data_IF_335731015007
#
_entry.id   IF_335731015007
#
_cell.length_a   1.000
_cell.length_b   1.000
_cell.length_c   1.000
_cell.angle_alpha   90.00
_cell.angle_beta   90.00
_cell.angle_gamma   90.00
#
_symmetry.space_group_name_H-M   'P 1'
#
loop_
_entity.id
_entity.type
_entity.pdbx_description
1 polymer ?
#
# COMPACT_ATOMS: atom_id res chain seq x y z
N UNK A 1 -45.86 5.49 -72.66
CA UNK A 1 -46.08 5.05 -71.67
C UNK A 1 -45.19 5.01 -70.02
N UNK A 2 -45.34 6.16 -69.91
CA UNK A 2 -43.99 5.80 -68.62
C UNK A 2 -44.61 4.89 -67.39
N UNK A 3 -43.41 4.01 -66.75
CA UNK A 3 -42.99 4.22 -65.23
C UNK A 3 -41.48 3.95 -65.11
N UNK A 4 -41.25 4.66 -64.25
CA UNK A 4 -40.05 4.72 -63.42
C UNK A 4 -40.17 3.72 -62.09
N UNK A 5 -39.48 2.60 -61.99
CA UNK A 5 -38.89 2.14 -60.83
C UNK A 5 -37.22 2.14 -60.45
N UNK A 6 -37.09 2.90 -59.90
CA UNK A 6 -36.64 2.35 -58.64
C UNK A 6 -35.61 1.67 -58.05
N UNK A 7 -34.17 2.62 -57.89
CA UNK A 7 -32.96 2.09 -57.15
C UNK A 7 -33.14 1.03 -55.98
N UNK A 8 -33.56 -0.45 -55.74
CA UNK A 8 -33.06 -0.92 -54.59
C UNK A 8 -31.62 -0.39 -54.06
N UNK A 9 -31.24 0.02 -53.13
CA UNK A 9 -29.92 -0.30 -52.34
C UNK A 9 -29.96 -1.40 -51.95
N UNK A 10 -29.23 -2.60 -52.10
CA UNK A 10 -28.99 -3.51 -50.56
C UNK A 10 -28.07 -2.90 -49.31
N UNK A 11 -28.60 -2.84 -48.58
CA UNK A 11 -27.82 -2.28 -47.56
C UNK A 11 -27.78 -3.32 -46.09
N UNK A 12 -27.30 -4.63 -46.52
CA UNK A 12 -26.85 -5.78 -45.26
C UNK A 12 -26.12 -5.26 -43.66
N UNK A 13 -27.77 -5.15 -43.47
CA UNK A 13 -27.47 -5.74 -42.06
C UNK A 13 -26.90 -6.68 -41.47
N UNK A 14 -25.62 -7.24 -41.49
CA UNK A 14 -25.06 -7.97 -40.54
C UNK A 14 -25.72 -7.85 -39.14
N UNK A 15 -26.49 -9.41 -39.09
CA UNK A 15 -26.72 -9.25 -37.58
C UNK A 15 -25.74 -9.28 -36.53
N UNK A 16 -26.44 -8.21 -35.65
CA UNK A 16 -25.96 -8.14 -33.96
C UNK A 16 -25.82 -8.95 -33.69
N UNK A 17 -24.36 -9.61 -33.48
CA UNK A 17 -24.63 -10.57 -32.37
C UNK A 17 -24.09 -10.11 -31.12
N UNK A 18 -24.97 -9.45 -30.24
CA UNK A 18 -24.89 -9.14 -28.94
C UNK A 18 -24.30 -10.31 -28.31
N UNK A 19 -22.88 -10.08 -28.07
CA UNK A 19 -22.18 -10.41 -27.00
C UNK A 19 -22.59 -9.86 -25.88
N UNK A 20 -23.60 -10.55 -24.87
CA UNK A 20 -23.80 -10.44 -23.78
C UNK A 20 -22.71 -11.37 -22.79
N UNK A 21 -21.72 -10.15 -22.92
CA UNK A 21 -20.53 -10.74 -21.80
C UNK A 21 -21.52 -10.44 -20.43
N UNK A 22 -22.09 -11.45 -19.91
CA UNK A 22 -22.47 -11.36 -18.70
C UNK A 22 -21.44 -10.67 -17.99
N UNK A 23 -21.63 -9.05 -17.85
CA UNK A 23 -20.70 -8.91 -16.47
C UNK A 23 -20.70 -9.57 -15.30
N UNK A 24 -19.81 -10.48 -15.08
CA UNK A 24 -19.42 -10.10 -13.52
C UNK A 24 -19.03 -9.10 -13.37
N UNK A 25 -19.93 -8.70 -12.20
CA UNK A 25 -19.35 -7.41 -11.73
C UNK A 25 -17.84 -8.18 -11.01
N UNK A 26 -16.69 -7.87 -11.54
CA UNK A 26 -15.68 -8.17 -10.82
C UNK A 26 -15.59 -6.94 -9.84
N UNK A 27 -16.10 -7.91 -8.77
CA UNK A 27 -15.67 -6.89 -7.05
C UNK A 27 -14.44 -6.85 -6.68
N UNK A 28 -14.64 -4.99 -6.82
CA UNK A 28 -13.26 -4.55 -6.46
C UNK A 28 -12.37 -5.08 -5.15
N UNK A 29 -11.21 -5.95 -4.74
CA UNK A 29 -10.63 -6.03 -4.08
C UNK A 29 -10.25 -5.49 -3.55
N UNK A 30 -9.90 -5.60 -2.04
CA UNK A 30 -9.90 -4.76 -1.02
C UNK A 30 -8.90 -5.00 -0.04
N UNK A 31 -8.37 -4.37 0.68
CA UNK A 31 -7.34 -4.73 1.93
C UNK A 31 -8.04 -4.37 3.31
N UNK A 32 -8.39 -4.90 4.01
CA UNK A 32 -9.00 -4.91 5.51
C UNK A 32 -7.50 -4.70 6.17
N UNK A 33 -6.92 -3.18 6.46
CA UNK A 33 -5.96 -2.97 7.23
C UNK A 33 -5.87 -3.05 8.31
N UNK A 34 -5.69 -3.71 9.66
CA UNK A 34 -5.49 -3.57 11.16
C UNK A 34 -4.60 -2.42 11.66
N UNK A 35 -5.08 -1.63 11.80
CA UNK A 35 -3.78 -0.42 12.12
C UNK A 35 -3.49 -0.64 13.70
N UNK A 36 -2.11 -0.37 13.87
CA UNK A 36 -1.17 0.11 15.23
C UNK A 36 -0.96 -1.29 15.28
N UNK A 37 -0.56 -2.68 14.40
CA UNK A 37 -0.52 -3.28 14.96
C UNK A 37 1.04 -4.10 15.11
N UNK A 38 1.43 -3.16 16.85
CA UNK A 38 2.66 -4.03 16.99
C UNK A 38 3.60 -4.89 17.33
N UNK A 39 2.68 -5.49 17.66
CA UNK A 39 2.58 -6.86 18.67
C UNK A 39 2.78 -8.26 17.83
N UNK A 40 3.36 -9.49 18.43
CA UNK A 40 2.88 -10.52 17.58
C UNK A 40 1.48 -11.32 17.85
N UNK A 41 0.99 -10.47 19.55
CA UNK A 41 -0.21 -11.14 19.97
C UNK A 41 -1.23 -9.86 18.91
N UNK A 42 -0.78 -8.97 19.01
CA UNK A 42 -2.16 -7.95 17.87
C UNK A 42 -2.09 -8.51 16.33
N UNK A 43 -1.56 -9.13 15.83
CA UNK A 43 -1.14 -9.97 14.69
C UNK A 43 -2.16 -10.76 14.56
N UNK A 44 -1.95 -11.98 15.88
CA UNK A 44 -2.86 -13.17 15.60
C UNK A 44 -4.48 -12.62 15.63
N UNK A 45 -4.53 -11.70 16.78
CA UNK A 45 -6.04 -11.09 17.31
C UNK A 45 -6.55 -10.41 16.25
N UNK A 46 -5.36 -9.71 15.39
CA UNK A 46 -6.23 -8.82 14.14
C UNK A 46 -6.85 -9.73 12.60
N UNK A 47 -5.84 -10.61 12.57
CA UNK A 47 -5.68 -11.37 11.73
C UNK A 47 -6.77 -12.46 11.93
N UNK A 48 -7.43 -12.88 13.20
CA UNK A 48 -8.59 -14.01 13.46
C UNK A 48 -9.84 -13.18 13.07
N UNK A 49 -9.75 -11.74 13.36
CA UNK A 49 -10.77 -11.18 13.50
C UNK A 49 -11.26 -10.62 11.95
N UNK A 50 -10.32 -11.01 11.17
CA UNK A 50 -10.72 -11.18 9.66
C UNK A 50 -10.16 -10.35 8.85
N UNK A 51 -8.76 -9.22 9.39
CA UNK A 51 -7.99 -8.53 8.48
C UNK A 51 -7.00 -9.25 7.77
N UNK A 52 -6.86 -8.84 6.15
CA UNK A 52 -5.91 -9.45 5.18
C UNK A 52 -4.76 -8.97 5.32
N UNK A 53 -4.30 -7.75 5.90
CA UNK A 53 -3.26 -6.72 6.26
C UNK A 53 -3.44 -6.15 7.95
N UNK A 54 -2.03 -5.59 7.75
CA UNK A 54 -2.11 -4.84 8.91
C UNK A 54 -0.98 -4.00 8.59
N UNK A 55 -1.29 -2.80 9.54
CA UNK A 55 -0.47 -2.07 9.73
C UNK A 55 0.67 -1.89 10.98
N UNK A 56 1.82 -1.82 10.74
CA UNK A 56 2.64 -1.33 11.71
C UNK A 56 3.67 -0.44 12.13
N UNK A 57 3.84 0.44 13.06
CA UNK A 57 4.82 1.53 13.21
C UNK A 57 6.21 0.98 13.52
N UNK A 58 6.88 1.65 12.37
CA UNK A 58 8.68 1.06 12.54
C UNK A 58 8.68 2.58 13.28
N UNK A 59 10.09 2.47 14.56
CA UNK A 59 10.57 3.05 15.16
C UNK A 59 12.11 3.02 14.96
N UNK A 60 12.46 4.10 14.73
CA UNK A 60 14.04 4.75 14.38
C UNK A 60 15.22 5.36 15.29
N UNK A 61 15.66 4.85 15.71
CA UNK A 61 16.82 5.48 17.19
C UNK A 61 17.96 6.36 16.11
N UNK A 62 17.98 7.42 16.79
CA UNK A 62 19.01 8.58 16.38
C UNK A 62 19.93 7.76 15.38
N UNK A 63 20.97 7.11 15.69
CA UNK A 63 21.55 6.67 14.98
C UNK A 63 21.17 6.18 12.81
N UNK A 64 19.83 6.07 12.86
CA UNK A 64 19.17 5.60 11.91
C UNK A 64 18.51 4.12 11.87
N UNK A 65 18.81 3.45 12.91
CA UNK A 65 18.33 2.10 13.06
C UNK A 65 17.50 2.01 13.05
N UNK A 66 16.57 1.07 12.77
CA UNK A 66 15.32 0.45 12.76
C UNK A 66 15.55 -0.91 13.55
N UNK A 67 14.45 -0.76 14.89
CA UNK A 67 14.88 -1.38 16.10
C UNK A 67 13.36 -1.97 16.50
N UNK A 68 12.39 -1.55 17.03
CA UNK A 68 10.87 -2.24 17.08
C UNK A 68 9.91 -1.57 16.03
N UNK A 69 8.71 -2.35 16.20
CA UNK A 69 7.44 -2.42 16.24
C UNK A 69 6.72 -1.20 17.29
N UNK A 70 6.45 -0.19 17.08
CA UNK A 70 6.14 0.99 18.27
C UNK A 70 5.64 2.33 18.04
N UNK A 71 4.42 2.43 18.35
CA UNK A 71 3.76 4.13 18.03
C UNK A 71 4.20 4.62 19.02
N UNK A 72 4.09 4.58 19.92
CA UNK A 72 3.70 5.46 21.50
C UNK A 72 2.40 6.09 21.68
N UNK A 73 2.56 7.14 22.71
CA UNK A 73 1.63 7.93 22.96
C UNK A 73 1.75 9.33 22.07
N UNK A 74 1.51 10.15 21.67
CA UNK A 74 -0.51 9.85 21.83
C UNK A 74 -0.58 9.05 20.46
N UNK A 75 -1.56 7.91 20.51
CA UNK A 75 -2.25 7.36 19.44
C UNK A 75 -3.51 7.42 19.37
N UNK A 76 -4.34 6.64 18.40
CA UNK A 76 -5.78 6.48 18.15
C UNK A 76 -6.56 6.12 19.35
N UNK A 77 -7.61 6.86 19.56
CA UNK A 77 -8.57 7.16 20.51
C UNK A 77 -9.00 5.40 20.99
N UNK A 78 -8.86 4.95 22.19
CA UNK A 78 -9.21 4.13 22.98
C UNK A 78 -8.32 2.86 22.37
N UNK A 79 -7.21 3.15 22.32
CA UNK A 79 -6.23 2.30 22.18
C UNK A 79 -5.01 2.37 23.25
N UNK A 80 -4.41 1.07 22.82
CA UNK A 80 -2.57 0.96 24.21
C UNK A 80 -2.00 1.23 22.94
N UNK A 81 -1.11 2.10 23.23
CA UNK A 81 -0.36 3.01 21.84
C UNK A 81 1.35 2.11 22.54
N UNK A 82 1.48 1.39 23.76
CA UNK A 82 2.68 0.68 24.08
C UNK A 82 3.25 -0.87 23.48
N UNK A 83 2.12 -1.34 23.19
CA UNK A 83 2.77 -2.64 22.38
C UNK A 83 3.87 -2.82 21.54
N UNK A 84 4.59 -3.36 21.61
CA UNK A 84 5.97 -3.56 20.59
C UNK A 84 6.05 -4.95 20.62
N UNK A 85 7.35 -4.98 19.16
CA UNK A 85 7.98 -6.28 19.40
C UNK A 85 9.54 -5.50 18.89
N UNK A 86 10.83 -6.80 18.85
CA UNK A 86 11.40 -6.33 18.36
C UNK A 86 11.78 -6.56 16.53
N UNK A 87 12.02 -5.63 16.00
CA UNK A 87 11.70 -5.77 14.36
C UNK A 87 11.94 -6.96 14.19
N UNK A 88 13.44 -7.53 13.81
CA UNK A 88 13.62 -8.87 13.31
C UNK A 88 13.00 -9.94 13.84
N UNK A 89 12.47 -9.85 15.04
CA UNK A 89 11.27 -10.92 15.77
C UNK A 89 10.22 -11.09 14.57
N UNK A 90 9.26 -9.34 14.71
CA UNK A 90 8.14 -9.34 14.13
C UNK A 90 8.65 -9.75 12.91
N UNK A 91 9.28 -9.42 12.08
CA UNK A 91 9.45 -9.61 10.41
C UNK A 91 9.49 -10.95 10.40
N UNK A 92 10.42 -12.07 11.20
CA UNK A 92 10.54 -13.46 11.23
C UNK A 92 9.41 -13.95 11.51
N UNK A 93 8.39 -13.28 12.67
CA UNK A 93 6.69 -14.12 12.85
C UNK A 93 5.98 -14.07 11.17
N UNK A 94 6.26 -12.28 10.62
CA UNK A 94 5.12 -12.14 9.51
C UNK A 94 5.79 -13.46 8.25
N UNK A 95 6.90 -13.46 8.60
CA UNK A 95 7.44 -14.63 7.30
C UNK A 95 7.12 -15.87 7.41
N UNK A 96 6.63 -16.59 8.54
CA UNK A 96 6.67 -17.96 8.89
C UNK A 96 5.02 -18.37 8.89
N UNK A 97 3.78 -16.79 9.37
CA UNK A 97 2.38 -17.21 9.28
C UNK A 97 2.15 -16.90 7.63
N UNK A 98 3.40 -16.02 6.93
CA UNK A 98 2.50 -16.01 5.94
C UNK A 98 3.45 -17.00 4.11
N UNK A 99 4.32 -18.10 4.74
CA UNK A 99 4.81 -19.12 3.74
C UNK A 99 4.08 -20.25 4.21
N UNK A 100 3.35 -20.77 3.03
CA UNK A 100 2.53 -22.32 2.34
C UNK A 100 3.77 -22.46 2.50
N UNK A 101 3.24 -23.76 3.34
CA UNK A 101 3.94 -25.05 4.18
C UNK A 101 4.48 -24.71 5.46
N UNK A 102 4.17 -24.02 5.99
CA UNK A 102 4.60 -23.26 7.40
C UNK A 102 3.14 -23.73 8.35
N UNK A 103 3.20 -24.40 9.15
CA UNK A 103 2.21 -25.03 10.52
C UNK A 103 1.21 -23.88 10.56
N UNK A 104 1.97 -22.97 10.86
CA UNK A 104 1.13 -21.26 10.99
C UNK A 104 0.72 -20.47 10.26
N UNK A 105 0.89 -20.74 9.05
CA UNK A 105 0.34 -20.40 7.33
C UNK A 105 -1.02 -19.64 6.99
N UNK A 106 -1.39 -18.59 7.12
CA UNK A 106 -2.46 -17.84 6.98
C UNK A 106 -2.92 -17.32 5.64
N UNK A 107 -3.31 -18.18 5.30
CA UNK A 107 -3.80 -18.08 3.65
C UNK A 107 -4.31 -16.68 3.41
N UNK A 108 -5.25 -16.32 4.37
CA UNK A 108 -5.71 -14.82 4.18
C UNK A 108 -4.97 -13.57 4.22
N UNK A 109 -3.53 -13.72 5.10
CA UNK A 109 -2.95 -12.33 5.40
C UNK A 109 -2.19 -12.14 4.04
N UNK A 110 -2.06 -11.05 3.78
CA UNK A 110 -1.35 -10.73 2.18
C UNK A 110 -0.40 -9.31 1.86
N UNK A 111 -0.83 -8.54 3.23
CA UNK A 111 -0.47 -6.95 2.69
C UNK A 111 0.49 -7.51 4.22
N UNK A 112 1.78 -6.90 4.44
CA UNK A 112 2.50 -5.98 5.73
C UNK A 112 2.56 -4.44 5.06
N UNK A 113 2.27 -3.58 5.87
CA UNK A 113 2.35 -2.29 5.70
C UNK A 113 3.13 -1.85 6.62
N UNK A 114 4.48 -0.97 6.89
CA UNK A 114 5.17 -0.37 7.72
C UNK A 114 4.92 1.08 7.47
N UNK A 115 4.47 1.88 8.37
CA UNK A 115 4.48 3.12 8.75
C UNK A 115 6.00 3.70 9.35
N UNK A 116 6.61 4.04 8.51
CA UNK A 116 8.07 4.37 8.89
C UNK A 116 7.96 5.68 9.60
N UNK A 117 8.45 6.12 10.94
CA UNK A 117 8.98 7.10 11.85
C UNK A 117 10.08 7.73 11.82
N UNK A 118 10.25 7.93 10.19
CA UNK A 118 11.36 8.50 9.84
C UNK A 118 11.50 10.05 9.54
N UNK A 119 10.63 10.84 9.99
CA UNK A 119 10.58 12.06 9.11
C UNK A 119 11.88 12.76 11.01
N UNK A 120 11.25 11.99 11.89
CA UNK A 120 12.30 12.67 13.33
C UNK A 120 13.57 12.17 12.57
N UNK A 121 14.55 11.85 11.89
CA UNK A 121 16.43 11.79 11.64
C UNK A 121 16.18 12.66 10.96
N UNK A 122 17.80 13.27 11.50
CA UNK A 122 18.41 14.14 10.91
C UNK A 122 18.74 13.44 9.10
N UNK A 123 18.80 14.47 8.06
CA UNK A 123 18.65 13.91 6.55
C UNK A 123 19.72 13.64 6.50
N UNK A 124 20.90 13.16 7.22
CA UNK A 124 22.59 12.58 6.87
C UNK A 124 22.08 10.92 7.13
N UNK A 125 21.08 10.82 8.39
CA UNK A 125 20.86 9.41 8.76
C UNK A 125 19.45 8.63 7.38
N UNK A 126 19.10 9.24 6.91
CA UNK A 126 17.78 8.88 5.96
C UNK A 126 18.16 7.81 4.96
N UNK A 127 18.93 8.02 4.59
CA UNK A 127 19.57 7.06 2.59
C UNK A 127 20.20 6.09 3.88
N UNK A 128 21.10 5.90 4.59
CA UNK A 128 21.60 5.03 5.56
C UNK A 128 20.62 3.85 5.97
N UNK A 129 19.75 4.73 7.03
CA UNK A 129 18.64 3.67 7.24
C UNK A 129 17.52 3.27 6.30
N UNK A 130 17.50 3.98 5.06
CA UNK A 130 16.93 3.06 3.94
C UNK A 130 17.59 1.72 3.53
N UNK A 131 18.56 2.00 3.89
CA UNK A 131 19.64 0.90 3.43
C UNK A 131 19.65 -0.29 4.96
N UNK A 132 19.83 -0.11 5.59
CA UNK A 132 19.84 -0.73 6.89
C UNK A 132 18.35 -1.74 7.03
N UNK A 133 17.11 -0.72 6.88
CA UNK A 133 16.12 -1.41 6.64
C UNK A 133 15.87 -2.33 5.51
N UNK A 134 16.25 -1.99 4.59
CA UNK A 134 16.33 -3.12 3.16
C UNK A 134 17.35 -4.32 3.58
N UNK A 135 18.28 -4.00 4.27
CA UNK A 135 18.87 -5.47 4.33
C UNK A 135 18.13 -6.53 5.73
N UNK A 136 17.38 -5.54 6.58
CA UNK A 136 16.47 -6.08 7.74
C UNK A 136 15.47 -7.19 7.43
N UNK A 137 14.71 -6.09 6.21
CA UNK A 137 13.91 -7.10 5.50
C UNK A 137 14.20 -8.12 4.77
N UNK A 138 14.97 -7.48 3.96
CA UNK A 138 15.56 -8.82 3.19
C UNK A 138 15.95 -9.85 3.57
N UNK A 139 16.31 -9.95 5.21
CA UNK A 139 16.86 -10.99 5.66
C UNK A 139 15.79 -11.83 6.84
N UNK A 140 15.11 -11.00 7.40
CA UNK A 140 14.46 -11.42 8.26
C UNK A 140 12.77 -11.48 7.65
N UNK A 141 11.92 -11.28 6.65
CA UNK A 141 10.75 -11.32 5.57
C UNK A 141 10.71 -12.30 4.47
N UNK A 142 12.02 -12.09 3.81
CA UNK A 142 12.38 -12.75 2.25
C UNK A 142 13.23 -13.72 2.03
N UNK A 143 13.98 -13.69 3.23
CA UNK A 143 15.01 -14.85 3.46
C UNK A 143 16.08 -14.70 2.17
N UNK A 144 16.34 -14.10 1.58
CA UNK A 144 16.95 -13.57 0.14
C UNK A 144 16.73 -14.69 -1.07
N UNK A 145 15.76 -15.02 -1.06
CA UNK A 145 14.77 -16.13 -1.83
C UNK A 145 13.71 -15.93 -2.12
N UNK A 146 13.47 -15.38 -3.58
CA UNK A 146 11.40 -15.41 -3.54
C UNK A 146 11.13 -16.70 -3.40
N UNK A 147 9.63 -16.55 -2.73
CA UNK A 147 8.62 -18.09 -2.89
C UNK A 147 8.57 -18.49 -1.47
N UNK A 148 9.79 -18.08 -0.64
CA UNK A 148 9.27 -18.44 1.08
C UNK A 148 8.00 -18.07 1.72
N UNK A 149 8.01 -16.50 1.67
CA UNK A 149 6.76 -15.55 2.25
C UNK A 149 5.86 -15.28 0.78
N UNK A 150 4.60 -15.53 0.80
CA UNK A 150 3.67 -14.87 0.01
C UNK A 150 2.96 -13.28 0.37
N UNK A 151 3.60 -12.67 1.36
CA UNK A 151 3.03 -11.27 2.09
C UNK A 151 3.35 -10.50 0.72
N UNK A 152 2.76 -9.35 0.46
CA UNK A 152 3.00 -8.16 -0.20
C UNK A 152 3.67 -6.64 1.18
N UNK A 153 4.55 -6.26 0.74
CA UNK A 153 5.46 -5.31 1.37
C UNK A 153 4.29 -3.81 0.90
N UNK A 154 4.17 -2.87 1.68
CA UNK A 154 4.24 -0.89 1.58
C UNK A 154 4.94 -1.01 2.41
N UNK A 155 5.75 0.12 2.32
CA UNK A 155 6.66 1.04 2.96
C UNK A 155 6.06 2.29 2.83
N UNK A 156 5.50 3.00 3.85
CA UNK A 156 5.03 4.80 4.11
C UNK A 156 6.26 5.32 4.59
N UNK A 157 6.69 6.82 3.85
CA UNK A 157 7.34 7.39 4.76
C UNK A 157 6.06 8.19 5.14
N UNK A 158 6.65 8.93 6.00
CA UNK A 158 6.08 10.37 6.30
C UNK A 158 5.86 11.37 5.55
N UNK A 159 6.91 12.03 4.73
CA UNK A 159 7.10 13.43 3.99
C UNK A 159 7.68 12.92 2.74
N UNK A 160 7.42 13.51 1.81
CA UNK A 160 8.06 13.67 0.35
C UNK A 160 9.32 14.31 0.72
N UNK A 161 9.99 14.84 1.46
CA UNK A 161 11.13 14.94 1.87
C UNK A 161 11.65 14.31 2.30
N UNK A 162 11.10 12.95 2.77
CA UNK A 162 12.11 11.54 3.24
C UNK A 162 12.55 10.73 2.18
N UNK A 163 12.60 11.05 1.12
CA UNK A 163 12.83 10.31 -0.24
C UNK A 163 14.55 9.71 -0.08
N UNK A 164 15.43 10.26 0.41
CA UNK A 164 16.50 10.16 0.46
C UNK A 164 16.76 8.61 0.97
N UNK A 165 15.28 8.19 2.38
CA UNK A 165 15.27 7.31 2.50
C UNK A 165 15.29 6.11 1.69
N UNK A 166 13.92 6.11 0.63
CA UNK A 166 13.43 5.46 -0.10
C UNK A 166 14.47 5.42 -1.83
N UNK A 167 15.39 6.16 -1.56
CA UNK A 167 17.05 5.79 -2.08
C UNK A 167 17.84 4.89 -1.85
N UNK A 168 17.83 4.84 -0.33
CA UNK A 168 18.95 4.16 0.16
C UNK A 168 18.32 2.49 -0.20
N UNK A 169 17.26 2.77 0.31
CA UNK A 169 16.46 1.26 0.52
C UNK A 169 16.72 0.64 -1.43
N UNK A 170 16.46 1.53 -2.03
CA UNK A 170 16.37 1.03 -3.35
C UNK A 170 17.78 0.42 -4.07
N UNK A 171 18.67 1.02 -3.44
CA UNK A 171 20.22 1.46 -3.97
C UNK A 171 20.55 -0.48 -3.32
N UNK A 172 20.63 -0.42 -1.62
CA UNK A 172 20.32 -1.89 -1.25
C UNK A 172 20.15 -3.04 -1.91
N UNK A 173 18.94 -3.19 -2.34
CA UNK A 173 18.35 -3.88 -3.16
C UNK A 173 19.51 -4.19 -4.62
N UNK A 174 19.84 -3.05 -5.10
CA UNK A 174 20.48 -3.20 -6.28
C UNK A 174 21.48 -3.72 -6.07
N UNK A 175 22.58 -3.54 -5.05
CA UNK A 175 23.84 -3.89 -4.59
C UNK A 175 23.52 -5.63 -4.28
N UNK A 176 22.53 -5.70 -3.47
CA UNK A 176 22.37 -7.33 -3.43
C UNK A 176 21.58 -8.13 -4.83
N UNK A 177 21.47 -7.14 -5.71
CA UNK A 177 20.69 -7.88 -6.69
C UNK A 177 19.53 -8.40 -6.50
N UNK A 178 18.75 -7.78 -6.07
CA UNK A 178 17.26 -8.26 -5.59
C UNK A 178 16.26 -7.52 -5.56
N UNK A 179 16.48 -6.53 -7.00
CA UNK A 179 15.57 -5.80 -7.68
C UNK A 179 14.07 -6.69 -7.59
N UNK A 180 14.10 -7.82 -7.80
CA UNK A 180 13.01 -8.87 -7.99
C UNK A 180 12.13 -8.61 -7.15
N UNK A 181 12.31 -7.99 -5.95
CA UNK A 181 11.58 -7.58 -5.20
C UNK A 181 10.21 -6.68 -5.20
N UNK A 182 11.40 -5.36 -6.11
CA UNK A 182 10.34 -4.32 -6.26
C UNK A 182 8.52 -5.02 -6.98
N UNK A 183 8.53 -6.14 -7.13
CA UNK A 183 7.34 -6.72 -7.59
C UNK A 183 6.33 -7.40 -6.77
N UNK A 184 6.89 -7.24 -5.53
CA UNK A 184 6.30 -7.47 -3.94
C UNK A 184 6.18 -5.71 -3.14
N UNK A 185 6.75 -5.29 -3.02
CA UNK A 185 7.11 -4.02 -2.49
C UNK A 185 6.49 -3.01 -3.21
N UNK A 186 5.51 -2.38 -2.38
CA UNK A 186 5.39 -1.12 -2.93
C UNK A 186 5.91 0.15 -1.75
N UNK A 187 5.00 1.54 -2.13
CA UNK A 187 5.49 2.86 -1.46
C UNK A 187 4.81 3.31 -1.24
N UNK A 188 4.03 4.34 -0.35
CA UNK A 188 3.30 5.42 0.01
C UNK A 188 4.00 6.76 0.32
N UNK A 189 3.09 7.82 0.72
CA UNK A 189 4.09 9.14 1.61
C UNK A 189 2.21 9.35 2.24
N UNK A 190 2.52 9.13 3.81
CA UNK A 190 1.52 8.72 4.88
C UNK A 190 0.57 9.91 5.19
N UNK A 191 1.70 11.16 5.09
CA UNK A 191 1.24 12.40 6.13
C UNK A 191 0.55 13.34 5.82
N UNK A 192 -0.25 12.79 4.55
CA UNK A 192 -1.13 14.00 3.80
C UNK A 192 0.00 14.76 3.38
N UNK A 193 1.01 15.26 2.51
CA UNK A 193 1.53 15.88 1.76
C UNK A 193 0.44 16.10 0.67
N UNK A 194 0.96 17.40 0.22
CA UNK A 194 -0.52 18.02 -1.47
C UNK A 194 -0.09 17.10 -2.54
N UNK A 195 -1.02 16.42 -2.56
CA UNK A 195 -0.94 15.39 -3.81
C UNK A 195 -0.41 15.08 -4.88
N UNK A 196 0.14 17.09 -5.76
CA UNK A 196 1.07 17.15 -6.76
C UNK A 196 2.49 17.10 -6.82
N UNK A 197 2.85 17.69 -4.76
CA UNK A 197 4.20 17.39 -4.54
C UNK A 197 4.64 16.00 -4.07
N UNK A 198 3.82 15.28 -3.59
CA UNK A 198 4.14 13.69 -4.05
C UNK A 198 4.26 13.10 -4.98
N UNK A 199 3.34 13.43 -6.21
CA UNK A 199 3.30 13.50 -7.79
C UNK A 199 4.56 13.58 -8.39
N UNK A 200 4.86 14.80 -7.77
CA UNK A 200 6.84 15.31 -8.23
C UNK A 200 7.86 14.51 -7.56
N UNK A 201 7.36 14.01 -6.04
CA UNK A 201 8.30 13.20 -5.63
C UNK A 201 8.54 11.66 -6.26
N UNK A 202 7.59 11.18 -6.62
CA UNK A 202 8.46 10.21 -7.24
C UNK A 202 8.59 10.29 -8.83
N UNK A 203 7.88 11.03 -9.26
CA UNK A 203 8.95 11.50 -11.31
C UNK A 203 9.86 11.43 -10.37
N UNK A 204 10.71 11.72 -9.52
CA UNK A 204 12.31 12.71 -9.11
C UNK A 204 12.81 11.35 -8.98
N UNK A 205 12.36 10.02 -8.13
CA UNK A 205 12.91 9.23 -7.70
C UNK A 205 13.05 8.38 -8.69
N UNK A 206 11.81 8.81 -9.89
CA UNK A 206 12.10 7.63 -10.74
C UNK A 206 12.39 6.08 -11.44
N UNK A 207 12.30 5.31 -10.07
CA UNK A 207 12.70 3.59 -9.83
C UNK A 207 11.71 3.08 -9.88
N UNK A 208 10.79 3.68 -8.82
CA UNK A 208 9.89 2.88 -7.58
C UNK A 208 8.39 2.56 -8.17
N UNK A 209 7.86 1.56 -8.22
CA UNK A 209 6.34 1.46 -8.83
C UNK A 209 5.47 0.91 -7.69
N UNK A 210 4.52 0.22 -8.19
CA UNK A 210 3.57 -0.21 -6.90
C UNK A 210 3.46 0.97 -5.64
N UNK A 211 3.11 2.27 -6.15
CA UNK A 211 2.70 2.98 -5.40
C UNK A 211 1.29 3.46 -4.90
N UNK A 212 1.38 3.18 -3.46
CA UNK A 212 -0.16 3.58 -2.96
C UNK A 212 -0.47 5.16 -2.58
N UNK A 213 -1.84 5.41 -2.33
CA UNK A 213 -1.98 6.51 -1.87
C UNK A 213 -2.47 6.54 -0.45
N UNK A 214 -2.18 7.00 0.67
CA UNK A 214 -2.91 6.85 1.64
C UNK A 214 -3.72 8.34 1.69
N UNK A 215 -4.95 8.57 2.27
CA UNK A 215 -5.84 9.63 3.27
C UNK A 215 -6.58 9.36 4.08
N UNK A 216 -6.33 10.50 4.91
CA UNK A 216 -6.54 10.13 6.23
C UNK A 216 -6.74 10.59 7.94
N UNK A 217 -7.15 10.57 8.92
CA UNK A 217 -6.90 11.12 10.51
C UNK A 217 -6.97 10.01 10.90
N UNK A 218 -6.63 10.02 12.32
CA UNK A 218 -6.80 9.47 13.53
C UNK A 218 -7.98 9.23 13.39
N UNK A 219 -8.28 8.20 13.74
CA UNK A 219 -10.04 7.94 14.82
C UNK A 219 -10.71 8.63 15.63
N UNK A 220 -10.03 9.55 16.56
CA UNK A 220 -10.16 10.18 16.75
C UNK A 220 -10.91 11.86 16.85
N UNK A 221 -10.59 12.00 15.22
CA UNK A 221 -11.17 12.72 14.44
C UNK A 221 -11.68 12.57 13.23
N UNK A 222 -11.55 11.60 12.73
CA UNK A 222 -12.01 10.81 11.50
C UNK A 222 -13.61 11.04 10.96
N UNK A 223 -14.02 10.49 12.34
CA UNK A 223 -16.00 11.59 11.92
C UNK A 223 -15.88 12.67 11.53
N UNK A 224 -15.06 13.85 11.52
CA UNK A 224 -15.28 14.96 10.89
C UNK A 224 -14.37 15.19 10.24
N UNK A 225 -13.94 14.44 9.04
CA UNK A 225 -12.52 14.61 8.41
C UNK A 225 -13.10 14.40 7.00
N UNK A 226 -13.14 15.70 6.29
CA UNK A 226 -13.44 15.88 4.73
C UNK A 226 -12.73 14.88 3.72
N UNK A 227 -13.25 14.14 2.99
CA UNK A 227 -13.09 13.16 1.84
C UNK A 227 -12.81 14.02 1.07
N UNK A 228 -12.72 15.16 0.63
CA UNK A 228 -11.93 15.66 -0.70
C UNK A 228 -10.47 15.44 -1.20
N UNK A 229 -10.07 15.05 -0.53
CA UNK A 229 -8.19 14.63 -0.70
C UNK A 229 -8.49 13.28 -1.17
N UNK A 230 -9.29 12.46 -0.48
CA UNK A 230 -9.34 11.05 -0.75
C UNK A 230 -9.93 10.85 -2.24
N UNK A 231 -10.96 11.96 -2.09
CA UNK A 231 -11.79 11.92 -3.94
C UNK A 231 -10.77 12.00 -4.83
N UNK A 232 -10.11 12.97 -4.56
CA UNK A 232 -8.69 13.74 -5.13
C UNK A 232 -7.84 12.78 -5.52
N UNK A 233 -7.73 11.65 -4.46
CA UNK A 233 -6.64 10.47 -4.95
C UNK A 233 -6.67 9.48 -5.40
N UNK A 234 -8.37 8.91 -5.24
CA UNK A 234 -9.02 8.29 -6.28
C UNK A 234 -9.55 9.06 -7.72
N UNK A 235 -9.13 10.31 -8.22
CA UNK A 235 -9.37 10.43 -9.28
C UNK A 235 -8.54 10.43 -9.82
N UNK A 236 -7.07 10.63 -9.39
CA UNK A 236 -5.92 10.04 -9.97
C UNK A 236 -5.32 9.08 -10.13
N UNK A 237 -5.54 8.11 -9.39
CA UNK A 237 -5.48 6.58 -9.37
C UNK A 237 -6.37 6.42 -10.98
N UNK A 238 -7.57 6.50 -11.37
CA UNK A 238 -8.61 6.62 -12.12
C UNK A 238 -8.17 7.22 -13.50
N UNK A 239 -7.85 8.28 -13.48
CA UNK A 239 -7.45 9.13 -14.31
C UNK A 239 -6.20 8.57 -15.34
N UNK A 240 -6.56 7.70 -16.38
CA UNK A 240 -6.05 6.97 -17.57
C UNK A 240 -5.60 8.27 -18.40
N UNK A 241 -4.59 9.11 -18.75
CA UNK A 241 -4.08 10.23 -19.79
C UNK A 241 -4.12 9.62 -21.03
N UNK A 242 -4.02 10.04 -22.13
CA UNK A 242 -3.61 9.79 -23.60
C UNK A 242 -2.14 9.96 -23.80
N UNK A 243 -1.41 10.57 -22.61
CA UNK A 243 -0.16 11.10 -22.69
C UNK A 243 0.61 9.92 -21.57
N UNK A 244 0.11 9.57 -20.81
CA UNK A 244 0.62 8.37 -19.59
C UNK A 244 -0.06 7.07 -19.76
N UNK A 245 0.31 5.64 -20.07
CA UNK A 245 -0.44 4.87 -20.36
C UNK A 245 -0.65 4.13 -18.79
N UNK A 246 -0.06 4.25 -17.86
CA UNK A 246 -0.18 3.91 -16.33
C UNK A 246 0.03 5.49 -15.72
N UNK A 247 -1.38 5.00 -14.55
CA UNK A 247 -1.54 5.72 -13.35
C UNK A 247 -0.17 5.94 -12.69
N UNK A 248 -0.23 6.66 -12.21
CA UNK A 248 0.71 7.21 -10.98
C UNK A 248 0.75 6.20 -9.74
N UNK A 249 -0.43 6.68 -8.81
CA UNK A 249 -1.44 5.74 -7.88
C UNK A 249 -1.83 4.20 -8.38
N UNK A 250 -1.12 2.79 -7.87
CA UNK A 250 -1.83 1.72 -7.93
C UNK A 250 -2.95 1.68 -7.38
N UNK A 251 -2.93 2.39 -6.15
CA UNK A 251 -3.85 1.88 -4.92
C UNK A 251 -4.17 3.32 -4.25
N UNK A 252 -5.08 3.31 -3.37
CA UNK A 252 -5.65 4.09 -2.71
C UNK A 252 -6.13 3.57 -1.21
N UNK A 253 -6.43 4.02 -0.15
CA UNK A 253 -6.37 3.55 1.06
C UNK A 253 -7.28 4.61 1.87
N UNK A 254 -8.10 3.93 2.79
CA UNK A 254 -8.66 5.09 4.01
C UNK A 254 -8.39 5.06 5.23
N UNK A 255 -7.66 5.66 5.87
CA UNK A 255 -7.46 5.42 7.49
C UNK A 255 -7.88 6.89 8.54
N UNK A 256 -8.01 6.40 9.65
CA UNK A 256 -8.38 5.21 10.40
C UNK A 256 -9.89 5.51 10.35
N UNK A 257 -10.57 4.33 10.22
CA UNK A 257 -12.00 4.17 9.82
C UNK A 257 -12.80 2.96 10.90
N UNK A 258 -13.40 3.20 11.91
CA UNK A 258 -13.33 2.36 12.94
C UNK A 258 -15.45 2.01 12.76
N UNK A 259 -15.90 3.32 12.23
CA UNK A 259 -17.61 3.57 12.09
C UNK A 259 -18.24 3.36 10.79
N UNK A 260 -18.94 1.71 10.74
CA UNK A 260 -19.73 1.57 10.32
C UNK A 260 -20.41 1.83 9.15
N UNK A 261 -20.74 3.12 9.21
CA UNK A 261 -20.88 4.40 8.23
C UNK A 261 -20.34 4.71 6.98
N UNK A 262 -18.64 5.47 8.06
CA UNK A 262 -17.87 5.93 7.27
C UNK A 262 -17.31 4.87 6.68
N UNK A 263 -17.11 3.79 7.39
CA UNK A 263 -16.48 2.47 6.40
C UNK A 263 -17.58 2.24 4.76
N UNK A 264 -18.54 2.30 4.81
CA UNK A 264 -19.50 2.41 3.99
C UNK A 264 -18.95 3.52 3.11
N UNK A 265 -19.32 4.75 3.32
CA UNK A 265 -18.88 5.88 2.80
C UNK A 265 -17.34 5.75 2.10
N UNK A 266 -16.62 4.35 2.52
CA UNK A 266 -15.44 5.00 1.59
C UNK A 266 -15.03 3.89 0.81
N UNK A 267 -16.01 3.03 1.03
CA UNK A 267 -16.00 1.43 -0.18
C UNK A 267 -16.98 2.10 -1.68
N UNK A 268 -17.84 3.03 -1.65
CA UNK A 268 -18.75 4.22 -2.48
C UNK A 268 -17.34 4.64 -3.95
#
# INVERSE_FOLDING_TARGET
>A
MWQIFQIYVLILFVKCNIRQTSAYYDKRPFYNIAHMVNSIREVDHYVSLGANAIESDVTFINNGSAVFTYHGYPCDCFRHCTEREDLPRFLGYIRDITTPGNARYRKNFALLFLDLKISQLPPSAKAVSGQELAALIVDNLFNDTLGSSKVKLLLSVGHVFDYDFILGFENELEIRKLNHLNKVIGWDVGLNDPLFVIESMWKRVGRVKNIWQGDGRTNCLSPFYNLGRLTSAIKRRDEKNMMRPDPYIDKVYHWTVDITVNIRSSLR
#
